data_IF_241192094684
#
_entry.id   IF_241192094684
#
_cell.length_a   1.000
_cell.length_b   1.000
_cell.length_c   1.000
_cell.angle_alpha   90.00
_cell.angle_beta   90.00
_cell.angle_gamma   90.00
#
_symmetry.space_group_name_H-M   'P 1'
#
loop_
_entity.id
_entity.type
_entity.pdbx_description
1 polymer ?
#
# COMPACT_ATOMS: atom_id res chain seq x y z
N UNK A 1 10.26 -24.84 7.17
CA UNK A 1 10.55 -23.90 7.45
C UNK A 1 10.63 -22.85 6.08
N UNK A 2 10.03 -21.84 6.57
CA UNK A 2 9.69 -20.91 5.34
C UNK A 2 10.69 -20.05 5.69
N UNK A 3 11.97 -19.55 4.93
CA UNK A 3 12.58 -18.22 4.74
C UNK A 3 12.25 -16.75 4.25
N UNK A 4 11.95 -15.68 4.97
CA UNK A 4 10.82 -14.75 4.51
C UNK A 4 11.87 -13.85 4.82
N UNK A 5 12.38 -13.11 3.50
CA UNK A 5 13.27 -12.00 3.40
C UNK A 5 12.51 -10.71 3.15
N UNK A 6 13.04 -9.19 3.59
CA UNK A 6 12.00 -7.99 3.56
C UNK A 6 13.70 -6.79 3.98
N UNK A 7 13.15 -6.35 3.63
CA UNK A 7 14.40 -4.24 3.17
C UNK A 7 14.63 -4.16 4.67
N UNK A 8 12.54 -4.27 5.40
CA UNK A 8 12.71 -3.57 6.93
C UNK A 8 11.36 -4.08 7.18
N UNK A 9 11.15 -4.49 8.38
CA UNK A 9 10.62 -4.64 9.30
C UNK A 9 9.17 -3.75 9.21
N UNK A 10 7.61 -3.94 8.88
CA UNK A 10 6.89 -3.06 8.98
C UNK A 10 5.59 -4.17 9.25
N UNK A 11 4.55 -2.97 9.50
CA UNK A 11 3.17 -3.56 9.77
C UNK A 11 2.62 -4.38 8.91
N UNK A 12 2.81 -4.19 7.41
CA UNK A 12 2.74 -5.64 6.77
C UNK A 12 3.26 -6.42 6.99
N UNK A 13 4.22 -6.44 6.80
CA UNK A 13 5.03 -7.91 7.07
C UNK A 13 4.64 -8.67 8.49
N UNK A 14 4.33 -7.87 9.64
CA UNK A 14 3.92 -8.05 10.68
C UNK A 14 2.64 -9.34 10.68
N UNK A 15 1.36 -8.41 9.95
CA UNK A 15 -0.02 -9.10 9.32
C UNK A 15 0.63 -10.39 8.98
N UNK A 16 1.23 -10.13 7.61
CA UNK A 16 1.49 -11.50 6.69
C UNK A 16 2.18 -12.59 7.76
N UNK A 17 2.98 -12.17 8.71
CA UNK A 17 3.65 -13.13 9.55
C UNK A 17 2.70 -14.02 10.58
N UNK A 18 1.88 -12.74 11.21
CA UNK A 18 0.69 -13.73 12.02
C UNK A 18 -0.18 -14.42 11.39
N UNK A 19 -0.32 -14.39 10.28
CA UNK A 19 -1.22 -15.13 9.82
C UNK A 19 -0.41 -16.40 8.87
N UNK A 20 0.41 -16.27 8.28
CA UNK A 20 1.70 -17.44 8.32
C UNK A 20 2.16 -18.54 9.30
N UNK A 21 2.75 -17.87 10.50
CA UNK A 21 3.09 -18.56 11.68
C UNK A 21 2.29 -19.80 12.25
N UNK A 22 1.02 -19.73 12.39
CA UNK A 22 0.31 -20.59 12.72
C UNK A 22 0.36 -22.32 12.17
N UNK A 23 0.75 -22.14 10.84
CA UNK A 23 0.70 -23.01 9.47
C UNK A 23 2.24 -23.30 9.04
N UNK A 24 3.07 -22.75 9.52
CA UNK A 24 4.22 -23.28 9.54
C UNK A 24 5.52 -22.34 10.31
N UNK A 25 6.81 -23.06 10.30
CA UNK A 25 8.15 -22.31 10.93
C UNK A 25 8.70 -21.15 10.02
N UNK A 26 8.79 -19.98 10.50
CA UNK A 26 9.14 -18.97 9.91
C UNK A 26 10.95 -18.19 9.98
N UNK A 27 11.67 -18.64 8.94
CA UNK A 27 12.94 -17.59 9.59
C UNK A 27 12.57 -16.00 9.26
N UNK A 28 13.24 -15.05 9.42
CA UNK A 28 12.72 -14.21 9.14
C UNK A 28 14.28 -13.27 9.13
N UNK A 29 14.82 -12.91 7.91
CA UNK A 29 15.72 -12.45 7.30
C UNK A 29 15.45 -10.97 6.93
N UNK A 30 15.70 -9.93 7.75
CA UNK A 30 15.69 -8.30 7.27
C UNK A 30 17.13 -8.33 6.82
N UNK A 31 16.68 -7.50 5.53
CA UNK A 31 17.93 -6.85 4.61
C UNK A 31 18.73 -5.07 5.27
N UNK A 32 18.65 -4.66 4.35
CA UNK A 32 19.32 -3.22 4.85
C UNK A 32 18.36 -2.71 3.30
N UNK A 33 18.36 -0.88 3.81
CA UNK A 33 17.77 -0.30 2.64
C UNK A 33 18.83 0.44 2.33
N UNK A 34 20.27 0.60 3.33
CA UNK A 34 21.31 1.72 3.16
C UNK A 34 21.93 0.84 1.63
N UNK A 35 22.49 1.57 1.07
CA UNK A 35 23.37 1.32 -0.31
C UNK A 35 24.52 0.93 -0.48
N UNK A 36 25.52 1.66 1.28
CA UNK A 36 26.19 1.34 1.70
C UNK A 36 26.29 0.12 2.26
N UNK A 37 25.69 -0.69 2.75
CA UNK A 37 25.84 -1.78 3.68
C UNK A 37 24.94 -2.74 2.79
N UNK A 38 24.80 -2.18 1.29
CA UNK A 38 24.61 -3.84 0.77
C UNK A 38 25.37 -4.82 0.53
N UNK A 39 26.56 -4.45 -0.02
CA UNK A 39 27.55 -5.87 -0.34
C UNK A 39 27.83 -6.89 0.81
N UNK A 40 27.90 -6.14 2.30
CA UNK A 40 28.16 -6.93 3.79
C UNK A 40 26.33 -7.51 3.64
N UNK A 41 25.62 -6.93 3.73
CA UNK A 41 24.41 -7.77 3.59
C UNK A 41 23.84 -8.97 2.70
N UNK A 42 24.32 -8.61 1.59
CA UNK A 42 24.52 -9.41 0.07
C UNK A 42 25.29 -10.90 0.90
N UNK A 43 26.51 -10.80 1.63
CA UNK A 43 27.64 -11.65 2.04
C UNK A 43 26.68 -12.22 3.29
N UNK A 44 26.06 -11.50 4.36
CA UNK A 44 25.26 -12.26 5.44
C UNK A 44 24.40 -13.10 4.51
N UNK A 45 23.70 -12.58 3.68
CA UNK A 45 22.15 -13.38 3.44
C UNK A 45 22.65 -14.48 2.79
N UNK A 46 23.72 -14.33 1.81
CA UNK A 46 24.01 -15.40 1.37
C UNK A 46 24.78 -17.00 2.31
N UNK A 47 25.65 -16.54 3.58
CA UNK A 47 25.62 -17.59 4.28
C UNK A 47 24.67 -17.76 5.29
N UNK A 48 23.29 -16.85 5.57
CA UNK A 48 22.37 -17.26 6.23
C UNK A 48 21.08 -18.23 5.41
N UNK A 49 21.27 -18.16 3.82
CA UNK A 49 20.58 -18.94 2.97
C UNK A 49 21.45 -20.22 3.09
N UNK A 50 22.75 -20.55 2.65
CA UNK A 50 23.44 -21.93 2.61
C UNK A 50 22.81 -22.73 4.46
N UNK A 51 22.90 -21.86 5.44
CA UNK A 51 22.75 -22.74 6.89
C UNK A 51 21.66 -23.08 7.01
N UNK A 52 20.37 -22.00 6.07
CA UNK A 52 19.39 -22.53 6.42
C UNK A 52 18.74 -23.49 5.51
N UNK A 53 19.58 -23.36 4.32
CA UNK A 53 19.25 -24.26 2.99
C UNK A 53 18.38 -25.63 3.51
N UNK A 54 18.98 -26.80 4.12
CA UNK A 54 18.71 -28.25 4.48
C UNK A 54 16.80 -28.32 5.45
N UNK A 55 16.72 -27.16 6.19
CA UNK A 55 15.83 -27.43 6.77
C UNK A 55 14.49 -26.35 6.00
N UNK A 56 15.01 -25.57 4.43
CA UNK A 56 14.12 -24.34 3.98
C UNK A 56 13.15 -24.95 2.98
N UNK A 57 11.89 -25.28 3.16
CA UNK A 57 10.92 -25.44 2.11
C UNK A 57 10.31 -24.80 1.47
N UNK A 58 10.66 -23.96 1.39
CA UNK A 58 10.56 -22.46 0.51
C UNK A 58 11.19 -20.85 1.08
N UNK A 59 11.36 -20.05 -0.37
CA UNK A 59 11.16 -18.55 0.11
C UNK A 59 9.70 -17.68 -0.17
N UNK A 60 9.78 -16.54 0.91
CA UNK A 60 9.08 -15.55 0.63
C UNK A 60 9.86 -14.44 0.62
N UNK A 61 9.49 -13.51 -0.64
CA UNK A 61 10.30 -11.93 -0.12
C UNK A 61 8.97 -11.07 0.13
N UNK A 62 9.24 -9.83 0.46
CA UNK A 62 8.10 -8.56 0.38
C UNK A 62 9.69 -7.62 -0.20
N UNK A 63 8.17 -7.06 -1.16
CA UNK A 63 8.84 -6.22 -2.37
C UNK A 63 10.06 -7.04 -3.53
N UNK A 64 10.48 -6.86 -4.28
CA UNK A 64 11.18 -7.02 -5.49
C UNK A 64 12.31 -6.07 -4.82
N UNK A 65 13.33 -6.46 -4.94
CA UNK A 65 14.63 -5.85 -5.55
C UNK A 65 15.80 -6.54 -5.15
N UNK A 66 16.58 -5.88 -4.09
CA UNK A 66 17.94 -6.59 -4.07
C UNK A 66 18.07 -8.05 -3.08
N UNK A 67 17.42 -7.83 -1.78
CA UNK A 67 17.59 -8.86 -0.59
C UNK A 67 16.47 -10.29 -1.35
N UNK A 68 16.06 -9.90 -2.67
CA UNK A 68 15.18 -10.76 -3.42
C UNK A 68 16.12 -11.90 -4.28
N UNK A 69 17.38 -11.03 -4.74
CA UNK A 69 18.11 -11.76 -5.60
C UNK A 69 18.80 -12.88 -5.14
N UNK A 70 19.37 -13.32 -4.03
CA UNK A 70 19.89 -14.57 -3.30
C UNK A 70 18.58 -15.52 -3.29
N UNK A 71 17.54 -15.41 -2.92
CA UNK A 71 16.57 -16.25 -2.24
C UNK A 71 16.18 -17.18 -3.56
N UNK A 72 15.92 -16.06 -4.86
CA UNK A 72 15.22 -16.18 -6.30
C UNK A 72 16.68 -17.41 -6.58
N UNK A 73 17.97 -17.11 -6.50
CA UNK A 73 18.94 -17.75 -6.86
C UNK A 73 18.88 -19.01 -5.94
N UNK A 74 18.73 -18.91 -4.68
CA UNK A 74 18.99 -20.17 -4.19
C UNK A 74 17.61 -21.13 -4.32
N UNK A 75 16.24 -20.28 -4.78
CA UNK A 75 14.94 -21.11 -5.44
C UNK A 75 15.44 -22.17 -6.44
N UNK A 76 15.89 -21.59 -7.60
CA UNK A 76 16.69 -22.13 -8.78
C UNK A 76 17.57 -23.23 -8.57
N UNK A 77 18.40 -22.85 -7.59
CA UNK A 77 19.56 -24.16 -8.00
C UNK A 77 19.58 -25.13 -7.24
N UNK A 78 18.35 -25.06 -5.79
CA UNK A 78 18.00 -26.07 -5.11
C UNK A 78 16.67 -26.58 -5.11
N UNK A 79 15.87 -26.23 -5.92
CA UNK A 79 14.76 -26.54 -6.88
C UNK A 79 13.54 -26.41 -5.44
N UNK A 80 13.76 -25.23 -4.54
CA UNK A 80 12.93 -24.13 -3.82
C UNK A 80 12.04 -23.65 -4.92
N UNK A 81 10.67 -23.24 -3.77
CA UNK A 81 10.10 -22.10 -4.69
C UNK A 81 10.11 -20.97 -3.72
N UNK A 82 10.33 -19.84 -4.76
CA UNK A 82 10.25 -18.38 -4.30
C UNK A 82 9.00 -17.67 -4.57
N UNK A 83 8.73 -17.02 -3.37
CA UNK A 83 7.30 -16.07 -3.64
C UNK A 83 7.93 -14.85 -3.81
N UNK A 84 7.27 -13.84 -4.51
CA UNK A 84 7.69 -12.59 -4.07
C UNK A 84 6.49 -11.67 -3.74
N UNK A 85 5.92 -10.88 -3.22
CA UNK A 85 5.10 -10.21 -2.66
C UNK A 85 5.29 -8.37 -3.15
N UNK A 86 4.47 -8.51 -4.19
CA UNK A 86 4.40 -6.95 -4.89
C UNK A 86 4.06 -6.22 -4.46
N UNK A 87 4.15 -4.98 -3.52
CA UNK A 87 3.46 -4.01 -2.49
C UNK A 87 3.43 -2.61 -3.32
N UNK A 88 3.98 -2.23 -4.21
CA UNK A 88 3.71 -1.03 -4.76
C UNK A 88 4.74 -0.06 -5.18
N UNK A 89 6.24 0.31 -4.73
CA UNK A 89 7.35 0.53 -5.15
C UNK A 89 7.90 -0.34 -6.62
N UNK A 90 7.77 -1.15 -6.03
CA UNK A 90 8.43 -2.52 -6.56
C UNK A 90 7.87 -2.63 -8.06
N UNK A 91 6.48 -1.68 -8.32
CA UNK A 91 5.72 -2.20 -9.71
C UNK A 91 5.72 -0.72 -10.42
N UNK A 92 6.44 0.32 -9.98
CA UNK A 92 6.43 1.88 -10.38
C UNK A 92 7.58 2.18 -10.79
N UNK A 93 7.13 3.52 -12.03
CA UNK A 93 8.22 4.09 -12.51
C UNK A 93 7.91 5.40 -12.47
N UNK A 94 7.95 6.53 -11.96
CA UNK A 94 7.43 7.78 -11.40
C UNK A 94 8.98 8.83 -11.27
N UNK A 95 9.68 8.71 -11.81
CA UNK A 95 11.36 9.61 -11.67
C UNK A 95 10.50 11.25 -11.58
N UNK A 96 9.32 11.51 -11.99
CA UNK A 96 8.89 12.87 -12.10
C UNK A 96 8.05 13.53 -10.37
N UNK A 97 7.83 12.29 -9.41
CA UNK A 97 7.77 12.94 -8.44
C UNK A 97 8.73 12.13 -7.56
N UNK A 98 10.07 11.41 -8.29
CA UNK A 98 10.88 10.45 -7.61
C UNK A 98 10.53 9.37 -6.87
N UNK A 99 9.70 8.76 -7.44
CA UNK A 99 8.76 7.40 -6.48
C UNK A 99 8.84 6.26 -7.65
N UNK A 100 9.03 4.54 -6.69
CA UNK A 100 9.50 3.68 -7.86
C UNK A 100 10.79 3.38 -8.11
N UNK A 101 10.73 1.94 -7.41
CA UNK A 101 12.52 0.95 -8.34
C UNK A 101 12.50 1.13 -9.41
N UNK A 102 11.85 1.54 -10.36
CA UNK A 102 12.04 1.22 -11.90
C UNK A 102 12.81 2.72 -11.82
N UNK A 103 12.85 3.67 -11.30
CA UNK A 103 13.52 4.86 -11.80
C UNK A 103 15.11 4.61 -11.69
N UNK A 104 15.96 4.03 -10.74
CA UNK A 104 16.80 3.86 -10.45
C UNK A 104 17.38 2.70 -11.53
N UNK A 105 18.35 2.13 -12.03
CA UNK A 105 18.89 1.50 -12.94
C UNK A 105 19.31 0.25 -12.04
N UNK A 106 20.12 0.30 -11.43
CA UNK A 106 20.22 -0.96 -9.99
C UNK A 106 19.49 -1.53 -9.60
N UNK A 107 18.55 -0.32 -8.84
CA UNK A 107 17.32 -1.09 -7.86
C UNK A 107 15.95 -1.64 -9.37
N UNK A 108 16.03 -1.06 -10.55
CA UNK A 108 15.23 -1.54 -11.58
C UNK A 108 15.60 -3.09 -12.01
N UNK A 109 17.01 -2.79 -12.09
CA UNK A 109 17.91 -4.21 -12.58
C UNK A 109 17.59 -5.59 -11.38
N UNK A 110 17.58 -5.37 -10.14
CA UNK A 110 17.43 -6.17 -9.40
C UNK A 110 15.92 -6.93 -9.04
N UNK A 111 15.11 -5.79 -9.07
CA UNK A 111 13.47 -5.57 -9.44
C UNK A 111 13.04 -6.35 -10.06
N UNK A 112 13.74 -6.48 -11.60
CA UNK A 112 13.51 -6.96 -12.74
C UNK A 112 13.82 -9.00 -12.48
N UNK A 113 14.70 -8.87 -12.22
CA UNK A 113 15.92 -9.89 -12.22
C UNK A 113 15.10 -10.69 -11.33
N UNK A 114 14.75 -10.43 -9.95
CA UNK A 114 13.75 -11.21 -9.02
C UNK A 114 12.61 -11.31 -9.56
N UNK A 115 11.86 -10.66 -10.18
CA UNK A 115 10.36 -11.10 -10.79
C UNK A 115 10.56 -12.03 -11.95
N UNK A 116 11.49 -11.89 -12.54
CA UNK A 116 11.61 -12.69 -13.75
C UNK A 116 12.12 -14.07 -13.35
N UNK A 117 12.51 -14.48 -11.84
CA UNK A 117 13.31 -15.49 -11.91
C UNK A 117 12.88 -16.15 -10.47
N UNK A 118 11.85 -15.86 -9.77
CA UNK A 118 10.81 -16.15 -8.94
C UNK A 118 9.57 -16.97 -9.12
N UNK A 119 9.39 -17.90 -8.42
CA UNK A 119 8.28 -18.91 -8.91
C UNK A 119 6.64 -18.68 -9.07
N UNK A 120 6.40 -17.46 -8.64
CA UNK A 120 4.91 -16.42 -7.82
C UNK A 120 5.21 -15.36 -7.98
N UNK A 121 4.85 -14.64 -8.41
CA UNK A 121 4.42 -12.92 -7.52
C UNK A 121 2.87 -13.27 -7.29
N UNK A 122 3.06 -12.23 -6.15
CA UNK A 122 1.79 -11.75 -5.30
C UNK A 122 1.56 -10.11 -5.09
N UNK A 123 0.99 -9.59 -6.59
CA UNK A 123 0.84 -8.25 -6.24
C UNK A 123 -0.21 -8.42 -5.52
N UNK A 124 -0.42 -7.23 -4.74
CA UNK A 124 -1.37 -6.69 -3.52
C UNK A 124 -3.33 -6.11 -4.52
N UNK A 125 -2.32 -5.74 -5.46
CA UNK A 125 -3.48 -4.74 -6.43
C UNK A 125 -3.68 -5.25 -8.26
N UNK A 126 -4.59 -5.15 -8.75
CA UNK A 126 -4.27 -5.24 -9.89
C UNK A 126 -3.55 -4.57 -10.74
N UNK A 127 -3.83 -3.30 -10.50
CA UNK A 127 -3.08 -1.87 -10.68
C UNK A 127 -1.27 -2.36 -10.79
N UNK A 128 -1.04 -2.82 -9.72
CA UNK A 128 0.30 -2.83 -9.99
C UNK A 128 0.66 -4.23 -11.20
N UNK A 129 -0.30 -5.09 -11.94
CA UNK A 129 0.23 -5.94 -12.51
C UNK A 129 0.10 -4.95 -13.96
N UNK A 130 -0.63 -4.17 -14.44
CA UNK A 130 -0.50 -3.61 -15.72
C UNK A 130 -1.53 -2.34 -14.81
N UNK A 131 -0.95 -1.41 -15.40
CA UNK A 131 -2.03 0.36 -15.19
C UNK A 131 -1.55 1.01 -15.96
N UNK A 132 -2.32 1.52 -17.15
CA UNK A 132 -2.88 3.05 -17.87
C UNK A 132 -2.94 4.29 -16.80
N UNK A 133 -1.77 4.88 -16.07
CA UNK A 133 -1.76 6.17 -15.27
C UNK A 133 -2.47 7.10 -16.54
N UNK A 134 -3.40 7.69 -15.58
CA UNK A 134 -3.85 9.29 -16.25
C UNK A 134 -4.33 10.11 -15.07
N UNK A 135 -4.21 10.15 -14.15
CA UNK A 135 -4.16 11.25 -13.22
C UNK A 135 -3.76 12.24 -12.91
N UNK A 136 -2.46 12.40 -12.98
CA UNK A 136 -1.61 13.36 -13.30
C UNK A 136 -0.41 13.28 -14.74
N UNK A 137 -1.28 13.85 -15.80
CA UNK A 137 -0.59 13.75 -16.69
C UNK A 137 0.75 14.32 -17.06
N UNK A 138 1.14 14.79 -16.49
CA UNK A 138 2.80 14.96 -16.25
C UNK A 138 3.85 13.31 -15.87
N UNK A 139 3.12 12.08 -15.72
CA UNK A 139 3.76 11.16 -14.90
C UNK A 139 3.24 10.01 -15.92
N UNK A 140 4.69 9.60 -16.21
CA UNK A 140 4.69 8.45 -17.25
C UNK A 140 3.16 7.50 -17.63
N UNK A 141 2.57 7.26 -18.04
CA UNK A 141 1.31 6.50 -18.01
C UNK A 141 1.72 4.67 -17.79
N UNK A 142 2.67 4.40 -17.94
CA UNK A 142 2.45 2.92 -18.46
C UNK A 142 3.73 2.72 -17.12
N UNK A 143 2.32 1.81 -16.03
CA UNK A 143 2.84 1.58 -14.75
C UNK A 143 2.35 0.00 -14.87
N UNK A 144 3.16 -0.71 -13.55
CA UNK A 144 2.96 -2.12 -13.46
C UNK A 144 3.48 -3.17 -13.99
N UNK A 145 3.77 -4.52 -13.66
CA UNK A 145 4.98 -5.37 -13.76
C UNK A 145 4.86 -5.60 -15.28
N UNK A 146 3.65 -5.60 -16.29
CA UNK A 146 3.70 -6.26 -17.62
C UNK A 146 3.57 -5.14 -18.02
N UNK A 147 3.80 -3.71 -18.01
CA UNK A 147 4.49 -2.65 -18.54
C UNK A 147 6.01 -2.72 -18.24
N UNK A 148 6.61 -2.53 -16.93
CA UNK A 148 7.83 -1.90 -16.99
C UNK A 148 8.83 -3.78 -17.08
N UNK A 149 8.25 -4.48 -17.01
CA UNK A 149 9.02 -5.97 -17.54
C UNK A 149 8.32 -6.81 -18.46
N UNK A 150 8.22 -6.23 -20.00
CA UNK A 150 7.85 -6.84 -21.22
C UNK A 150 8.42 -7.88 -21.12
N UNK A 151 7.18 -9.10 -21.23
CA UNK A 151 7.46 -10.63 -21.81
C UNK A 151 7.71 -11.43 -20.27
N UNK A 152 7.30 -10.49 -19.02
CA UNK A 152 7.33 -11.26 -17.79
C UNK A 152 6.64 -12.89 -17.90
N UNK A 153 7.24 -13.98 -17.66
CA UNK A 153 6.57 -15.46 -17.68
C UNK A 153 6.24 -15.61 -16.24
N UNK A 154 6.65 -15.16 -15.54
CA UNK A 154 6.15 -15.27 -14.03
C UNK A 154 4.92 -15.46 -14.00
N UNK A 155 3.87 -16.92 -13.44
CA UNK A 155 2.73 -16.55 -12.73
C UNK A 155 2.75 -15.75 -11.48
N UNK A 156 1.77 -14.82 -12.14
CA UNK A 156 0.69 -13.86 -11.05
C UNK A 156 -0.39 -14.16 -10.73
N UNK A 157 -0.36 -14.10 -9.17
CA UNK A 157 -1.74 -14.60 -8.41
C UNK A 157 -1.91 -12.78 -7.35
N UNK A 158 -3.29 -11.77 -7.70
CA UNK A 158 -3.09 -10.67 -7.21
C UNK A 158 -3.77 -11.15 -5.81
N UNK A 159 -3.43 -10.91 -4.47
CA UNK A 159 -3.52 -11.05 -3.15
C UNK A 159 -4.01 -9.84 -2.43
N UNK A 160 -5.38 -9.42 -2.95
CA UNK A 160 -5.08 -7.50 -1.82
C UNK A 160 -5.45 -7.78 -0.25
N UNK A 161 -4.86 -6.96 0.33
CA UNK A 161 -4.57 -6.98 1.57
C UNK A 161 -6.06 -6.65 2.65
N UNK A 162 -6.23 -7.03 3.71
CA UNK A 162 -6.88 -7.36 4.52
C UNK A 162 -7.39 -6.43 6.01
N UNK A 163 -8.38 -6.32 6.35
CA UNK A 163 -8.55 -6.01 7.51
C UNK A 163 -9.24 -6.72 8.67
N UNK A 164 -9.15 -6.50 9.36
CA UNK A 164 -9.85 -7.00 10.64
C UNK A 164 -11.04 -5.87 11.04
N UNK A 165 -12.30 -6.20 10.53
CA UNK A 165 -13.45 -5.45 11.02
C UNK A 165 -13.91 -5.44 11.95
N UNK A 166 -14.03 -6.48 13.06
CA UNK A 166 -13.69 -6.45 14.31
C UNK A 166 -13.17 -5.36 15.14
N UNK A 167 -12.16 -5.06 14.89
CA UNK A 167 -10.82 -4.12 15.20
C UNK A 167 -11.54 -2.59 14.83
N UNK A 168 -11.16 -2.41 13.48
CA UNK A 168 -11.87 -1.78 12.56
C UNK A 168 -13.33 -1.35 12.52
N UNK A 169 -14.03 -0.84 13.52
CA UNK A 169 -15.45 -0.91 13.84
C UNK A 169 -16.07 0.37 13.45
N UNK A 170 -17.27 0.80 13.10
CA UNK A 170 -18.12 1.52 12.97
C UNK A 170 -18.43 1.50 14.55
N UNK A 171 -18.43 2.85 15.26
CA UNK A 171 -18.46 2.49 17.12
C UNK A 171 -20.19 3.33 16.91
N UNK A 172 -20.41 3.83 16.21
CA UNK A 172 -22.07 4.52 15.60
C UNK A 172 -21.85 6.28 16.60
N UNK A 173 -20.64 6.83 16.32
CA UNK A 173 -20.28 8.16 16.64
C UNK A 173 -20.81 8.70 16.60
N UNK A 174 -21.11 10.43 16.59
CA UNK A 174 -21.77 11.46 15.96
C UNK A 174 -20.49 11.91 15.01
N UNK A 175 -20.60 12.35 13.99
CA UNK A 175 -19.31 12.51 13.10
C UNK A 175 -19.49 13.98 12.83
N UNK A 176 -18.67 14.61 12.93
CA UNK A 176 -18.36 16.17 12.58
C UNK A 176 -18.36 16.77 11.11
N UNK A 177 -19.82 17.39 10.95
CA UNK A 177 -20.13 17.87 9.42
C UNK A 177 -18.87 18.47 9.24
N UNK A 178 -18.52 18.14 7.58
CA UNK A 178 -17.52 18.97 6.72
C UNK A 178 -16.29 18.50 7.34
N UNK A 179 -15.92 17.63 8.20
CA UNK A 179 -14.76 17.15 8.75
C UNK A 179 -14.07 16.00 7.54
N UNK A 180 -13.09 16.05 7.63
CA UNK A 180 -12.16 15.35 6.66
C UNK A 180 -10.82 14.62 7.83
N UNK A 181 -9.99 13.44 7.18
CA UNK A 181 -8.88 12.87 7.59
C UNK A 181 -8.13 12.43 6.98
N UNK A 182 -7.09 12.48 7.03
CA UNK A 182 -5.89 11.73 6.27
C UNK A 182 -4.78 11.07 6.61
N UNK A 183 -4.51 9.95 6.57
CA UNK A 183 -3.32 9.21 7.08
C UNK A 183 -2.14 8.91 6.47
N UNK A 184 -0.81 9.63 6.95
CA UNK A 184 0.54 9.20 6.51
C UNK A 184 1.54 9.45 6.93
N UNK A 185 2.37 9.37 6.86
CA UNK A 185 3.71 8.81 7.77
C UNK A 185 4.90 9.81 6.62
N UNK A 186 5.58 10.34 7.25
CA UNK A 186 6.92 11.45 6.69
C UNK A 186 6.48 12.31 5.24
N UNK A 187 5.37 13.28 6.04
CA UNK A 187 4.81 14.23 4.80
C UNK A 187 5.40 15.70 5.29
N UNK A 188 6.07 15.52 6.65
CA UNK A 188 7.14 16.85 6.29
C UNK A 188 8.36 16.93 5.71
N UNK A 189 8.57 15.82 4.47
CA UNK A 189 9.32 15.95 3.34
C UNK A 189 8.39 16.48 2.20
N UNK A 190 8.52 17.86 1.41
CA UNK A 190 7.57 18.33 0.28
C UNK A 190 7.13 16.96 -0.73
N UNK A 191 8.48 16.45 -1.10
CA UNK A 191 8.19 15.29 -1.94
C UNK A 191 7.00 14.26 -1.62
N UNK A 192 7.36 13.89 -0.22
CA UNK A 192 6.15 12.73 0.25
C UNK A 192 4.49 13.52 0.31
N UNK A 193 5.07 14.77 0.88
CA UNK A 193 3.31 15.33 1.22
C UNK A 193 2.54 15.22 -0.43
N UNK A 194 3.44 15.99 -1.48
CA UNK A 194 3.51 15.35 -2.68
C UNK A 194 2.34 14.57 -3.19
N UNK A 195 3.53 13.12 -3.30
CA UNK A 195 3.09 12.12 -3.44
C UNK A 195 1.59 11.48 -2.95
N UNK A 196 1.31 11.95 -1.29
CA UNK A 196 0.37 12.16 -0.56
C UNK A 196 -1.06 12.97 -0.90
N UNK A 197 -0.52 13.67 -1.95
CA UNK A 197 -1.56 14.46 -2.25
C UNK A 197 -2.29 15.98 -1.21
N UNK A 198 -1.56 16.10 -0.20
CA UNK A 198 -1.15 17.16 0.16
C UNK A 198 -1.52 18.39 0.00
N UNK A 199 -0.89 18.80 -1.24
CA UNK A 199 -1.04 19.89 -2.01
C UNK A 199 -2.46 19.64 -2.48
N UNK A 200 -3.27 19.53 -2.75
CA UNK A 200 -4.71 19.03 -2.99
C UNK A 200 -5.59 19.20 -1.93
N UNK A 201 -5.33 18.93 -0.16
CA UNK A 201 -5.95 18.63 0.64
C UNK A 201 -5.47 20.43 1.17
N UNK A 202 -4.69 20.79 1.02
CA UNK A 202 -4.13 22.41 1.43
C UNK A 202 -5.08 23.16 0.51
N UNK A 203 -5.27 23.21 -0.37
CA UNK A 203 -6.13 23.87 -1.81
C UNK A 203 -7.51 23.61 -1.06
N UNK A 204 -7.79 22.18 -0.87
CA UNK A 204 -9.43 22.30 -0.33
C UNK A 204 -9.39 23.01 0.82
N UNK A 205 -8.51 23.23 1.91
CA UNK A 205 -8.65 24.06 3.10
C UNK A 205 -8.79 24.83 2.73
N UNK A 206 -8.09 25.83 2.09
CA UNK A 206 -7.78 26.90 2.22
C UNK A 206 -9.09 27.36 1.08
N UNK A 207 -9.76 26.92 0.50
CA UNK A 207 -10.85 27.47 -0.10
C UNK A 207 -12.43 26.92 0.39
N UNK A 208 -12.36 26.36 1.56
CA UNK A 208 -13.55 25.90 2.69
C UNK A 208 -13.11 26.52 3.92
N UNK A 209 -12.90 27.22 4.64
CA UNK A 209 -12.21 27.92 5.81
C UNK A 209 -13.02 27.13 6.84
N UNK A 210 -14.53 26.94 6.62
CA UNK A 210 -15.32 26.60 7.52
C UNK A 210 -15.37 24.85 7.34
N UNK A 211 -14.40 24.31 7.11
CA UNK A 211 -14.49 22.50 6.74
C UNK A 211 -13.30 22.48 7.88
N UNK A 212 -13.11 21.30 8.27
CA UNK A 212 -11.88 20.91 9.57
C UNK A 212 -11.42 19.81 8.98
N UNK A 213 -9.99 19.74 8.76
CA UNK A 213 -9.62 18.97 8.38
C UNK A 213 -7.93 18.69 9.25
N UNK A 214 -8.04 16.91 9.57
CA UNK A 214 -7.07 16.38 10.25
C UNK A 214 -5.96 15.49 9.23
N UNK A 215 -4.70 15.85 9.50
CA UNK A 215 -4.04 15.56 8.68
C UNK A 215 -2.95 14.63 10.24
N UNK A 216 -2.88 13.38 9.79
CA UNK A 216 -2.11 12.24 10.94
C UNK A 216 -1.08 11.32 10.29
N UNK A 217 -0.23 11.12 11.49
CA UNK A 217 0.61 10.51 10.88
C UNK A 217 2.73 11.67 11.67
N UNK A 218 2.36 12.70 10.73
CA UNK A 218 3.84 13.13 10.91
C UNK A 218 3.54 14.97 11.36
N UNK A 219 4.06 15.37 13.19
CA UNK A 219 4.10 16.04 13.58
C UNK A 219 5.01 17.23 13.25
N UNK A 220 5.69 16.97 12.46
CA UNK A 220 6.45 18.13 11.72
C UNK A 220 5.94 18.45 10.74
N UNK A 221 4.96 18.21 10.17
CA UNK A 221 4.56 18.91 8.90
C UNK A 221 3.59 20.04 9.60
N UNK A 222 4.32 20.99 8.71
CA UNK A 222 3.48 22.58 8.50
C UNK A 222 2.27 22.72 8.19
N UNK A 223 1.85 22.74 8.12
CA UNK A 223 -0.17 23.38 7.23
C UNK A 223 0.15 24.66 7.35
N UNK A 224 -0.44 24.55 6.14
CA UNK A 224 -0.52 26.31 5.64
C UNK A 224 -1.76 27.48 6.12
N UNK A 225 -2.99 26.47 6.13
CA UNK A 225 -4.27 26.57 6.97
C UNK A 225 -4.59 26.79 7.76
N UNK A 226 -5.73 27.65 8.64
CA UNK A 226 -5.78 27.05 10.06
C UNK A 226 -6.68 26.24 10.75
N UNK A 227 -7.48 25.69 9.44
CA UNK A 227 -8.31 24.88 9.65
C UNK A 227 -7.63 23.56 9.40
N UNK A 228 -6.65 23.44 9.12
CA UNK A 228 -5.69 21.87 9.56
C UNK A 228 -5.25 21.44 10.67
N UNK A 229 -5.65 20.74 11.52
CA UNK A 229 -4.96 20.06 12.52
C UNK A 229 -4.37 19.09 12.07
N UNK A 230 -2.64 19.18 12.54
CA UNK A 230 -1.66 18.14 12.14
C UNK A 230 -1.78 17.51 13.90
N UNK A 231 -1.58 16.68 13.53
CA UNK A 231 -1.63 15.09 14.99
C UNK A 231 -0.22 14.07 14.26
N UNK A 232 0.50 14.01 15.26
CA UNK A 232 1.50 12.81 15.39
C UNK A 232 0.93 11.22 14.86
N UNK A 233 2.27 10.86 15.18
CA UNK A 233 2.28 9.36 14.98
C UNK A 233 0.83 8.88 15.69
N UNK A 234 0.00 8.24 15.55
CA UNK A 234 -1.23 7.30 16.58
C UNK A 234 -1.11 5.94 16.50
N UNK A 235 -1.37 5.40 17.67
CA UNK A 235 -1.92 4.15 17.66
C UNK A 235 -3.19 3.53 17.29
N UNK A 236 -3.32 2.27 16.86
CA UNK A 236 -4.48 1.74 16.25
C UNK A 236 -5.68 2.09 16.56
N UNK A 237 -5.89 1.91 18.44
CA UNK A 237 -7.29 2.31 18.85
C UNK A 237 -7.38 3.87 18.77
N UNK A 238 -6.56 4.86 18.63
CA UNK A 238 -6.39 6.57 18.46
C UNK A 238 -7.05 6.10 16.88
N UNK A 239 -6.75 5.85 16.27
CA UNK A 239 -6.89 5.65 14.51
C UNK A 239 -8.79 5.38 14.61
N UNK A 240 -8.82 4.65 15.51
CA UNK A 240 -10.51 3.98 15.27
C UNK A 240 -11.32 5.36 15.88
N UNK A 241 -10.89 5.86 16.91
CA UNK A 241 -11.33 7.12 17.61
C UNK A 241 -11.69 8.10 16.44
N UNK A 242 -10.08 8.64 15.90
CA UNK A 242 -10.35 9.92 15.31
C UNK A 242 -11.44 9.32 13.26
N UNK A 243 -10.91 8.04 13.05
CA UNK A 243 -11.96 7.90 11.94
C UNK A 243 -13.52 8.26 12.35
N UNK A 244 -14.02 7.33 13.57
CA UNK A 244 -15.70 7.53 14.04
C UNK A 244 -15.76 9.24 14.44
N UNK A 245 -14.86 9.95 14.34
CA UNK A 245 -15.54 11.47 14.50
C UNK A 245 -15.31 12.28 13.54
N UNK A 246 -14.85 11.76 12.47
CA UNK A 246 -14.47 12.47 10.87
C UNK A 246 -15.95 11.64 9.98
N UNK A 247 -16.32 12.63 8.84
CA UNK A 247 -17.22 12.31 8.29
C UNK A 247 -16.42 11.17 6.90
N UNK A 248 -15.39 12.10 6.48
CA UNK A 248 -14.65 11.66 4.81
C UNK A 248 -13.41 11.30 5.64
N UNK A 249 -12.62 10.49 4.67
CA UNK A 249 -11.31 10.01 4.81
C UNK A 249 -10.67 10.38 3.06
N UNK A 250 -9.82 11.09 3.03
CA UNK A 250 -8.97 11.25 1.84
C UNK A 250 -7.63 10.35 1.67
N UNK A 251 -7.93 10.61 0.31
CA UNK A 251 -6.86 9.36 -0.19
C UNK A 251 -6.40 9.75 -1.14
N UNK A 252 -6.08 11.46 -2.17
CA UNK A 252 -5.15 11.59 -2.39
C UNK A 252 -4.04 11.46 -3.55
N UNK A 253 -3.30 10.84 -3.00
CA UNK A 253 -2.13 10.31 -3.22
C UNK A 253 -1.93 10.37 -4.92
N UNK A 254 -0.85 10.87 -5.53
CA UNK A 254 -0.54 10.65 -6.63
C UNK A 254 -0.26 9.12 -7.31
N UNK A 255 0.69 7.93 -6.02
CA UNK A 255 0.64 6.35 -6.38
C UNK A 255 0.49 6.36 -4.91
N UNK A 256 -0.11 4.84 -5.43
CA UNK A 256 -0.67 3.50 -4.00
C UNK A 256 -0.18 2.60 -5.02
N UNK A 257 -0.04 1.32 -3.57
CA UNK A 257 -0.08 -0.06 -4.17
C UNK A 257 -1.36 -0.07 -3.52
N UNK A 258 -1.47 -0.18 -1.94
CA UNK A 258 -3.14 -0.70 -1.80
C UNK A 258 -3.05 0.01 -0.14
N UNK A 259 -3.64 1.03 -0.52
CA UNK A 259 -3.35 1.85 1.04
C UNK A 259 -4.14 1.47 2.24
N UNK A 260 -3.64 1.17 3.31
CA UNK A 260 -4.62 0.60 4.50
C UNK A 260 -5.43 1.32 4.94
N UNK A 261 -4.65 2.33 5.33
CA UNK A 261 -5.38 3.71 5.85
C UNK A 261 -7.00 3.73 5.18
N UNK A 262 -7.06 3.66 3.95
CA UNK A 262 -8.69 3.87 3.13
C UNK A 262 -8.99 2.94 3.70
N UNK A 263 -8.83 1.52 3.59
CA UNK A 263 -9.44 0.32 3.86
C UNK A 263 -10.03 0.42 5.54
N UNK A 264 -9.15 0.73 6.16
CA UNK A 264 -9.05 1.12 7.82
C UNK A 264 -10.41 2.28 7.89
N UNK A 265 -10.50 3.29 7.50
CA UNK A 265 -11.54 4.45 7.54
C UNK A 265 -13.30 3.84 7.35
N UNK A 266 -12.82 3.16 5.87
CA UNK A 266 -13.75 2.52 5.52
C UNK A 266 -14.83 1.93 6.28
N UNK A 267 -13.47 0.71 7.02
CA UNK A 267 -14.14 -0.25 7.77
C UNK A 267 -14.70 0.56 9.11
N UNK A 268 -14.34 1.79 9.53
CA UNK A 268 -15.39 2.56 10.43
C UNK A 268 -16.09 3.39 10.12
N UNK A 269 -16.46 3.09 9.08
CA UNK A 269 -17.84 3.84 8.17
C UNK A 269 -17.49 5.43 7.80
N UNK A 270 -16.42 5.95 7.38
CA UNK A 270 -15.98 7.04 7.19
C UNK A 270 -16.66 7.01 5.48
N UNK A 271 -16.64 8.41 4.61
CA UNK A 271 -16.99 8.06 3.38
C UNK A 271 -15.64 8.35 2.76
N UNK A 272 -15.24 7.10 1.71
CA UNK A 272 -13.96 7.90 1.09
C UNK A 272 -13.71 8.50 -0.09
N UNK A 273 -12.88 9.54 0.06
CA UNK A 273 -12.59 10.65 -0.86
C UNK A 273 -11.12 10.28 -1.74
N UNK A 274 -11.10 9.34 -3.34
CA UNK A 274 -9.58 9.04 -3.20
C UNK A 274 -9.53 9.15 -4.88
N UNK A 275 -8.43 9.05 -5.37
CA UNK A 275 -7.55 9.61 -6.44
C UNK A 275 -7.89 8.08 -7.15
N UNK A 276 -7.64 8.24 -8.33
CA UNK A 276 -8.09 7.42 -9.21
C UNK A 276 -6.39 6.73 -9.44
N UNK A 277 -5.87 6.01 -8.69
CA UNK A 277 -4.74 5.61 -8.56
C UNK A 277 -4.18 4.23 -8.27
N UNK A 278 -3.05 3.56 -8.56
CA UNK A 278 -3.03 2.03 -7.58
C UNK A 278 -4.57 0.82 -7.38
N UNK A 279 -4.67 0.75 -6.23
CA UNK A 279 -5.84 -0.44 -5.58
C UNK A 279 -7.00 1.26 -5.24
N UNK A 280 -6.89 2.21 -5.37
CA UNK A 280 -7.98 3.29 -4.89
C UNK A 280 -9.14 2.57 -5.39
N UNK A 281 -8.87 2.60 -6.75
CA UNK A 281 -10.90 2.41 -7.32
C UNK A 281 -11.09 1.54 -7.04
N UNK A 282 -10.38 -0.05 -6.90
CA UNK A 282 -10.64 -0.90 -6.63
C UNK A 282 -11.57 -1.07 -5.13
N UNK A 283 -10.81 -0.42 -4.02
CA UNK A 283 -11.27 -0.62 -2.75
C UNK A 283 -12.11 0.56 -2.32
N UNK A 284 -12.66 1.45 -3.07
CA UNK A 284 -13.57 2.52 -3.11
C UNK A 284 -14.65 1.74 -3.59
N UNK A 285 -14.30 1.40 -5.29
CA UNK A 285 -15.79 0.79 -5.94
C UNK A 285 -17.22 2.03 -6.14
N UNK A 286 -17.85 1.33 -5.69
CA UNK A 286 -19.67 2.43 -5.67
C UNK A 286 -19.81 2.88 -4.12
N UNK A 287 -19.03 2.83 -3.35
CA UNK A 287 -18.82 3.37 -1.82
C UNK A 287 -18.73 4.99 -1.31
N UNK A 288 -17.59 5.48 -2.41
CA UNK A 288 -16.87 6.55 -2.69
C UNK A 288 -16.91 7.58 -3.63
N UNK A 289 -15.80 8.86 -3.22
CA UNK A 289 -15.61 9.78 -4.35
C UNK A 289 -14.42 9.42 -4.93
N UNK A 290 -14.54 9.23 -6.34
CA UNK A 290 -13.17 9.33 -7.16
C UNK A 290 -12.84 10.28 -7.90
N UNK A 291 -11.54 10.75 -7.38
CA UNK A 291 -11.08 11.77 -8.14
C UNK A 291 -10.30 11.33 -9.51
N UNK A 292 -11.03 11.41 -10.68
CA UNK A 292 -10.14 10.86 -12.20
C UNK A 292 -9.04 11.55 -12.54
N UNK A 293 -8.79 12.59 -12.34
CA UNK A 293 -7.81 13.93 -12.80
C UNK A 293 -7.42 14.42 -11.20
N UNK A 294 -6.06 14.71 -11.24
CA UNK A 294 -5.41 15.75 -10.23
C UNK A 294 -5.91 17.26 -10.50
N UNK A 295 -7.44 17.72 -10.34
CA UNK A 295 -7.52 18.75 -10.44
C UNK A 295 -8.84 18.99 -9.54
N UNK A 296 -8.18 20.70 -8.61
CA UNK A 296 -8.92 20.56 -8.04
C UNK A 296 -11.10 20.91 -7.82
N UNK A 297 -10.49 21.29 -9.26
CA UNK A 297 -12.29 22.60 -9.46
C UNK A 297 -12.62 20.96 -9.59
N UNK A 298 -12.45 19.86 -9.91
CA UNK A 298 -13.08 18.94 -10.02
C UNK A 298 -13.52 18.04 -8.83
N UNK A 299 -12.88 18.40 -7.80
CA UNK A 299 -12.54 17.59 -6.29
C UNK A 299 -13.38 18.07 -5.40
N UNK A 300 -13.67 19.55 -5.41
CA UNK A 300 -14.46 20.70 -5.18
C UNK A 300 -15.94 19.96 -5.43
N UNK A 301 -15.90 19.52 -6.96
CA UNK A 301 -17.57 19.29 -7.50
C UNK A 301 -17.39 18.07 -6.97
N UNK A 302 -16.73 16.96 -6.87
CA UNK A 302 -17.37 15.88 -6.39
C UNK A 302 -17.92 16.18 -4.75
N UNK A 303 -17.13 16.64 -4.36
CA UNK A 303 -17.82 16.81 -2.85
C UNK A 303 -19.27 17.66 -2.81
N UNK A 304 -19.05 18.87 -3.45
CA UNK A 304 -20.13 19.73 -3.76
C UNK A 304 -21.57 18.66 -3.96
N UNK A 305 -21.35 17.51 -5.04
CA UNK A 305 -22.63 17.01 -5.39
C UNK A 305 -22.99 15.81 -4.19
N UNK A 306 -22.08 15.87 -3.82
CA UNK A 306 -22.39 14.47 -2.23
C UNK A 306 -23.18 15.16 -1.79
N UNK A 307 -22.72 16.73 -1.35
CA UNK A 307 -23.48 17.68 0.07
C UNK A 307 -24.69 17.79 -0.67
N UNK A 308 -25.00 18.20 -2.17
CA UNK A 308 -26.63 18.17 -2.74
C UNK A 308 -27.52 16.98 -3.16
N UNK A 309 -26.48 15.78 -2.14
CA UNK A 309 -27.49 14.56 -2.46
C UNK A 309 -27.69 14.19 -3.83
N UNK A 310 -26.82 14.48 -4.75
CA UNK A 310 -26.93 14.04 -6.71
C UNK A 310 -26.18 13.10 -6.52
N UNK A 311 -25.05 12.55 -5.50
CA UNK A 311 -24.44 11.43 -5.68
C UNK A 311 -25.15 10.07 -4.72
N UNK A 312 -25.85 8.78 -4.84
CA UNK A 312 -25.54 8.24 -4.07
C UNK A 312 -24.89 7.37 -3.92
N UNK A 313 -23.88 6.77 -3.09
CA UNK A 313 -23.61 6.30 -2.23
C UNK A 313 -23.96 4.96 -1.50
N UNK A 314 -22.88 3.43 -1.68
CA UNK A 314 -23.56 2.38 -0.81
C UNK A 314 -22.20 2.20 0.43
N UNK A 315 -22.64 1.30 1.18
CA UNK A 315 -21.82 1.31 2.40
C UNK A 315 -20.79 1.18 2.42
N UNK A 316 -19.62 1.84 2.62
CA UNK A 316 -17.80 1.40 2.58
C UNK A 316 -17.44 0.33 3.26
N UNK A 317 -17.79 0.44 4.60
CA UNK A 317 -18.09 -0.58 5.73
C UNK A 317 -18.34 -2.23 5.12
N UNK A 318 -19.75 -1.98 4.47
CA UNK A 318 -20.06 -3.12 3.96
C UNK A 318 -19.40 -3.49 2.61
N UNK A 319 -18.80 -3.19 2.01
CA UNK A 319 -17.38 -3.17 0.96
C UNK A 319 -16.45 -4.57 1.58
N UNK A 320 -15.48 -3.33 2.18
CA UNK A 320 -14.71 -3.83 3.29
C UNK A 320 -15.01 -5.25 4.00
N UNK A 321 -16.00 -5.41 4.61
CA UNK A 321 -16.31 -6.85 5.41
C UNK A 321 -16.51 -8.13 4.11
N UNK A 322 -17.02 -7.23 2.87
CA UNK A 322 -17.36 -8.64 1.96
C UNK A 322 -15.87 -9.25 1.23
N UNK A 323 -15.42 -7.90 0.36
CA UNK A 323 -13.94 -8.16 -0.37
C UNK A 323 -12.80 -7.92 0.17
N UNK A 324 -12.90 -7.68 1.84
CA UNK A 324 -10.92 -7.30 2.12
C UNK A 324 -11.22 -7.20 3.18
N UNK A 325 -11.68 -8.41 4.02
CA UNK A 325 -11.19 -9.14 5.15
C UNK A 325 -9.80 -9.86 5.60
N UNK A 326 -9.50 -9.46 6.76
CA UNK A 326 -8.33 -10.63 7.25
C UNK A 326 -8.31 -11.63 6.66
N UNK A 327 -9.87 -12.75 7.23
CA UNK A 327 -9.85 -13.52 7.13
C UNK A 327 -9.35 -14.29 5.13
N UNK A 328 -9.95 -13.86 4.36
CA UNK A 328 -9.68 -13.26 3.03
C UNK A 328 -8.87 -13.50 2.70
N UNK A 329 -8.06 -12.83 2.70
CA UNK A 329 -6.59 -12.76 2.31
C UNK A 329 -5.55 -14.00 2.97
N UNK A 330 -5.93 -14.33 4.59
CA UNK A 330 -5.32 -15.32 4.76
C UNK A 330 -5.26 -16.56 4.22
N UNK A 331 -6.77 -17.25 3.87
CA UNK A 331 -6.62 -17.69 2.68
C UNK A 331 -6.50 -17.91 1.42
N UNK A 332 -6.49 -17.01 0.85
CA UNK A 332 -5.84 -16.51 -0.22
C UNK A 332 -3.89 -16.77 -0.52
N UNK A 333 -3.18 -16.47 0.53
CA UNK A 333 -1.76 -16.51 1.22
C UNK A 333 -1.40 -17.60 1.32
N UNK A 334 -2.65 -18.21 2.83
CA UNK A 334 -1.98 -19.55 2.78
C UNK A 334 -1.90 -20.82 1.68
N UNK A 335 -2.97 -20.77 0.44
CA UNK A 335 -3.02 -21.44 -0.72
C UNK A 335 -1.75 -20.77 -1.40
N UNK A 336 -1.58 -19.93 -1.68
CA UNK A 336 -0.48 -19.27 -2.88
C UNK A 336 0.86 -20.16 -1.96
N UNK A 337 1.10 -20.51 -0.48
CA UNK A 337 2.20 -20.60 -0.27
C UNK A 337 1.96 -22.07 0.11
N UNK A 338 1.18 -22.96 -0.44
CA UNK A 338 0.80 -24.07 -0.51
C UNK A 338 0.56 -24.65 1.34
N UNK A 339 0.03 -23.51 1.52
CA UNK A 339 0.19 -24.25 3.31
C UNK A 339 -0.84 -24.48 3.52
N UNK A 340 -1.56 -25.72 5.02
CA UNK A 340 -3.03 -26.16 5.25
C UNK A 340 -3.66 -25.12 5.96
N UNK A 341 -4.74 -24.74 5.34
CA UNK A 341 -5.63 -23.25 6.30
C UNK A 341 -6.15 -24.24 7.65
#
# INVERSE_FOLDING_TARGET
MIVYSFPVRTAFIERDLEMIRPHAEIKDLEFTQSPVKLPFYLILQFFQLLWYLPRTSQYLCFFGGYHCILPVVFGKAFGKKCTIQAGGTDCINMPEIGYGNFRKKSLAWATRFSFENCSLILPVAEALVSQHYTYDPQINPKQGLLQLIPGLKTPIQVIPNGFDTEFWKDLGMERVKHSFISVATHTSTPARARVKGYDLIEQLAANNPEWHFTLVGDADYQAPSPNIRVVGKERPEALVQLYNTHEFYLQLSSSEGFPNALGEAMACGCVPIGSAVGAIPEIIGDTGLLLKRKEMGALQQLIQDWMDGKTKLTSARARIERYFTYDHRRKLLLRALSLKG
#
